data_IF_525544093829
#
_entry.id   IF_525544093829
#
_cell.length_a   1.000
_cell.length_b   1.000
_cell.length_c   1.000
_cell.angle_alpha   90.00
_cell.angle_beta   90.00
_cell.angle_gamma   90.00
#
_symmetry.space_group_name_H-M   'P 1'
#
loop_
_entity.id
_entity.type
_entity.pdbx_description
1 polymer ?
#
# COMPACT_ATOMS: atom_id res chain seq x y z
N UNK A 1 1.12 14.57 5.57
CA UNK A 1 1.73 15.22 4.25
C UNK A 1 1.58 16.67 4.15
N UNK A 2 2.78 17.16 4.13
CA UNK A 2 3.00 18.78 4.29
C UNK A 2 2.36 19.07 2.85
N UNK A 3 1.15 20.08 2.98
CA UNK A 3 0.49 20.57 2.20
C UNK A 3 1.25 21.43 1.91
N UNK A 4 1.35 21.37 0.22
CA UNK A 4 1.87 22.69 -0.67
C UNK A 4 1.62 23.71 0.04
N UNK A 5 2.54 24.47 0.01
CA UNK A 5 2.07 25.98 0.90
C UNK A 5 2.34 27.26 -0.34
N UNK A 6 1.19 28.04 -0.35
CA UNK A 6 1.05 28.76 -1.22
C UNK A 6 2.37 30.18 -0.96
N UNK A 7 3.68 30.27 -2.06
CA UNK A 7 4.24 31.01 -1.69
C UNK A 7 3.85 32.62 -1.76
N UNK A 8 2.97 33.15 -1.92
CA UNK A 8 1.98 34.73 -1.67
C UNK A 8 2.24 34.65 0.00
N UNK A 9 1.78 33.59 0.58
CA UNK A 9 1.62 34.02 2.34
C UNK A 9 2.62 33.76 2.51
N UNK A 10 3.94 33.54 2.36
CA UNK A 10 5.12 33.83 3.13
C UNK A 10 5.26 35.30 2.93
N UNK A 11 5.19 36.21 1.63
CA UNK A 11 5.35 37.80 1.27
C UNK A 11 4.62 38.30 1.77
N UNK A 12 2.93 37.88 2.55
CA UNK A 12 2.07 38.46 2.96
C UNK A 12 2.38 38.72 4.52
N UNK A 13 2.91 37.61 5.10
CA UNK A 13 3.22 37.81 6.83
C UNK A 13 4.54 38.62 6.64
N UNK A 14 5.23 39.01 5.72
CA UNK A 14 6.99 39.59 5.63
C UNK A 14 6.13 40.80 5.20
N UNK A 15 4.42 40.93 4.82
CA UNK A 15 4.41 42.61 4.06
C UNK A 15 5.00 43.05 3.14
N UNK A 16 5.20 42.14 2.14
CA UNK A 16 5.88 41.76 0.65
C UNK A 16 4.57 42.33 -0.05
N UNK A 17 3.56 42.94 -0.39
CA UNK A 17 2.74 42.84 -1.11
C UNK A 17 2.96 42.31 -2.94
N UNK A 18 4.11 43.17 -3.16
CA UNK A 18 4.44 43.22 -4.65
C UNK A 18 5.07 41.38 -4.98
N UNK A 19 5.55 41.01 -3.92
CA UNK A 19 6.08 39.18 -4.45
C UNK A 19 5.11 38.68 -3.86
N UNK A 20 3.84 39.16 -3.08
CA UNK A 20 2.95 38.12 -2.81
C UNK A 20 1.82 38.25 -4.09
N UNK A 21 1.43 39.10 -4.70
CA UNK A 21 1.06 39.71 -5.63
C UNK A 21 1.77 38.60 -6.93
N UNK A 22 3.01 39.14 -7.34
CA UNK A 22 3.80 38.35 -8.52
C UNK A 22 4.12 36.74 -8.42
N UNK A 23 4.07 36.17 -7.20
CA UNK A 23 3.62 35.12 -6.92
C UNK A 23 2.57 34.18 -6.48
N UNK A 24 1.16 34.60 -6.78
CA UNK A 24 0.21 34.03 -6.13
C UNK A 24 -0.13 33.25 -6.64
N UNK A 25 -0.20 32.37 -7.67
CA UNK A 25 0.05 30.84 -8.41
C UNK A 25 0.87 29.85 -8.25
N UNK A 26 1.89 30.46 -7.42
CA UNK A 26 3.29 29.48 -6.79
C UNK A 26 2.47 28.77 -5.82
N UNK A 27 3.39 27.40 -5.68
CA UNK A 27 3.11 26.68 -4.58
C UNK A 27 4.65 26.87 -4.34
N UNK A 28 5.26 25.87 -2.96
CA UNK A 28 6.11 25.38 -2.50
C UNK A 28 6.20 23.75 -2.26
N UNK A 29 6.60 22.91 -2.76
CA UNK A 29 6.30 21.57 -2.51
C UNK A 29 6.46 20.70 -3.66
N UNK A 30 6.28 19.37 -4.01
CA UNK A 30 6.48 18.66 -4.93
C UNK A 30 4.68 18.55 -5.32
N UNK A 31 4.69 18.34 -7.00
CA UNK A 31 3.24 18.11 -7.43
C UNK A 31 2.74 16.58 -6.63
N UNK A 32 1.52 16.23 -6.49
CA UNK A 32 0.96 15.77 -5.83
C UNK A 32 1.55 14.29 -6.33
N UNK A 33 1.77 13.12 -6.18
CA UNK A 33 2.05 11.73 -6.79
C UNK A 33 0.55 11.29 -7.51
N UNK A 34 0.70 11.06 -8.45
CA UNK A 34 -0.88 10.11 -9.40
C UNK A 34 -0.89 9.05 -9.31
N UNK A 35 0.54 8.24 -8.83
CA UNK A 35 -0.05 6.43 -8.76
C UNK A 35 1.37 6.21 -7.39
N UNK A 36 1.06 5.35 -6.95
CA UNK A 36 2.12 4.28 -6.13
C UNK A 36 2.68 3.20 -6.63
N UNK A 37 3.74 3.31 -7.46
CA UNK A 37 4.36 1.88 -7.30
C UNK A 37 4.45 0.90 -6.35
N UNK A 38 3.79 -0.62 -6.79
CA UNK A 38 4.43 -1.73 -6.20
C UNK A 38 5.61 -2.68 -6.85
N UNK A 39 6.67 -2.79 -6.19
CA UNK A 39 7.95 -3.26 -6.49
C UNK A 39 7.64 -5.03 -6.12
N UNK A 40 7.82 -5.66 -7.35
CA UNK A 40 7.61 -7.04 -7.18
C UNK A 40 8.97 -8.10 -6.88
N UNK A 41 9.13 -8.88 -6.06
CA UNK A 41 10.09 -9.10 -6.05
C UNK A 41 10.48 -10.66 -5.29
N UNK A 42 11.09 -11.82 -6.23
CA UNK A 42 10.80 -12.76 -5.76
C UNK A 42 12.37 -13.44 -5.13
N UNK A 43 11.99 -14.38 -4.15
CA UNK A 43 13.35 -14.86 -3.28
C UNK A 43 14.14 -16.05 -4.75
N UNK A 44 15.29 -16.11 -4.53
CA UNK A 44 16.46 -16.87 -5.40
C UNK A 44 15.65 -18.31 -5.33
N UNK A 45 14.98 -18.99 -6.39
CA UNK A 45 15.43 -20.51 -6.27
C UNK A 45 16.40 -21.31 -6.50
N UNK A 46 16.26 -22.61 -6.81
CA UNK A 46 17.41 -23.30 -7.11
C UNK A 46 18.33 -23.10 -8.16
N UNK A 47 19.50 -23.20 -8.14
CA UNK A 47 20.34 -22.59 -9.69
C UNK A 47 19.83 -23.85 -10.55
N UNK A 48 19.27 -23.64 -11.56
CA UNK A 48 19.47 -24.24 -13.05
C UNK A 48 17.58 -24.84 -12.96
N UNK A 49 17.06 -24.63 -11.42
CA UNK A 49 15.57 -24.31 -11.71
C UNK A 49 14.71 -23.17 -12.38
N UNK A 50 13.51 -23.34 -12.31
CA UNK A 50 12.21 -22.57 -12.97
C UNK A 50 11.52 -22.05 -12.27
N UNK A 51 10.62 -20.83 -12.12
CA UNK A 51 9.57 -20.74 -11.52
C UNK A 51 8.42 -21.79 -11.43
N UNK A 52 8.44 -22.31 -12.19
CA UNK A 52 7.20 -23.80 -12.27
C UNK A 52 7.92 -24.74 -11.51
N UNK A 53 9.12 -24.91 -11.17
CA UNK A 53 9.43 -25.89 -10.21
C UNK A 53 9.28 -25.36 -8.82
N UNK A 54 9.78 -24.30 -8.77
CA UNK A 54 9.82 -23.07 -7.62
C UNK A 54 7.65 -23.44 -6.97
N UNK A 55 7.25 -22.91 -7.39
CA UNK A 55 5.98 -23.05 -7.74
C UNK A 55 5.01 -24.77 -6.94
N UNK A 56 5.69 -25.93 -7.60
CA UNK A 56 5.55 -27.52 -7.46
C UNK A 56 5.87 -27.29 -6.49
N UNK A 57 7.06 -26.83 -5.56
CA UNK A 57 7.80 -27.27 -4.54
C UNK A 57 7.52 -26.43 -3.17
N UNK A 58 7.24 -25.07 -3.51
CA UNK A 58 6.80 -23.97 -2.17
C UNK A 58 5.91 -23.11 -2.48
N UNK A 59 5.58 -23.65 -3.77
CA UNK A 59 3.64 -23.17 -3.72
C UNK A 59 3.91 -21.41 -3.98
N UNK A 60 4.83 -20.59 -4.51
CA UNK A 60 4.96 -19.22 -4.63
C UNK A 60 5.92 -19.12 -5.93
N UNK A 61 6.00 -17.58 -6.12
CA UNK A 61 7.37 -17.04 -6.96
C UNK A 61 6.11 -16.77 -8.13
N UNK A 62 4.82 -17.35 -8.76
CA UNK A 62 4.42 -17.16 -9.80
C UNK A 62 3.38 -15.94 -9.46
N UNK A 63 2.20 -15.21 -10.36
CA UNK A 63 0.97 -14.76 -10.00
C UNK A 63 -0.02 -15.26 -10.82
N UNK A 64 -1.45 -14.86 -9.60
CA UNK A 64 -2.59 -15.73 -10.13
C UNK A 64 -3.06 -15.16 -11.05
N UNK A 65 -3.15 -15.05 -12.41
CA UNK A 65 -3.80 -14.08 -13.45
C UNK A 65 -5.59 -13.91 -13.34
N UNK A 66 -6.00 -15.35 -13.01
CA UNK A 66 -7.19 -15.27 -12.98
C UNK A 66 -7.88 -14.12 -11.95
N UNK A 67 -7.11 -14.70 -10.76
CA UNK A 67 -7.35 -13.61 -9.50
C UNK A 67 -7.13 -12.04 -10.02
N UNK A 68 -6.16 -11.52 -10.63
CA UNK A 68 -5.87 -10.53 -10.83
C UNK A 68 -7.27 -9.84 -11.97
N UNK A 69 -7.45 -10.44 -12.60
CA UNK A 69 -8.60 -10.08 -13.74
C UNK A 69 -9.36 -9.08 -12.86
N UNK A 70 -9.68 -9.39 -11.51
CA UNK A 70 -10.89 -9.31 -11.01
C UNK A 70 -10.44 -7.53 -10.65
N UNK A 71 -9.19 -7.43 -10.34
CA UNK A 71 -8.45 -5.79 -10.09
C UNK A 71 -8.47 -4.93 -11.43
N UNK A 72 -7.50 -5.50 -12.39
CA UNK A 72 -6.86 -5.18 -12.94
C UNK A 72 -7.41 -5.69 -14.42
N UNK A 73 -8.39 -5.17 -15.27
CA UNK A 73 -9.15 -5.28 -16.71
C UNK A 73 -7.93 -5.19 -17.66
N UNK A 74 -7.99 -6.55 -18.70
CA UNK A 74 -6.95 -6.65 -19.35
C UNK A 74 -5.58 -7.32 -18.30
N UNK A 75 -5.36 -7.72 -17.66
CA UNK A 75 -4.52 -8.04 -17.07
C UNK A 75 -2.88 -7.07 -17.01
N UNK A 76 -3.42 -5.84 -16.75
CA UNK A 76 -2.62 -4.72 -16.83
C UNK A 76 -1.75 -4.84 -15.51
N UNK A 77 -0.42 -4.25 -15.43
CA UNK A 77 0.18 -4.39 -13.92
C UNK A 77 0.01 -2.34 -13.42
N UNK A 78 -1.18 -2.10 -14.06
CA UNK A 78 -1.96 -1.11 -13.37
C UNK A 78 -3.27 -1.21 -13.08
N UNK A 79 -4.25 -0.59 -11.65
CA UNK A 79 -4.89 -1.28 -10.68
C UNK A 79 -5.85 0.31 -9.92
N UNK A 80 -6.66 0.58 -10.26
CA UNK A 80 -6.90 1.74 -9.82
C UNK A 80 -7.61 1.25 -8.28
N UNK A 81 -8.04 1.62 -7.63
CA UNK A 81 -8.38 1.41 -6.18
C UNK A 81 -8.90 3.07 -5.58
N UNK A 82 -10.51 2.67 -5.47
CA UNK A 82 -10.18 4.18 -4.68
C UNK A 82 -10.28 3.76 -3.15
N UNK A 83 -10.10 4.84 -2.53
CA UNK A 83 -9.65 4.78 -1.10
C UNK A 83 -10.89 5.02 -0.29
N UNK A 84 -11.43 4.21 -0.03
CA UNK A 84 -13.35 4.83 0.83
C UNK A 84 -12.35 5.25 1.85
N UNK A 85 -13.62 6.02 2.50
CA UNK A 85 -13.30 7.02 3.40
C UNK A 85 -13.58 6.08 4.96
N UNK A 86 -14.42 4.54 4.90
CA UNK A 86 -14.06 3.85 5.81
C UNK A 86 -12.80 3.44 6.02
N UNK A 87 -12.41 3.15 4.79
CA UNK A 87 -10.84 2.56 5.65
C UNK A 87 -9.96 3.58 5.85
N UNK A 88 -10.09 5.09 6.06
CA UNK A 88 -9.40 5.87 7.02
C UNK A 88 -9.22 5.14 8.39
N UNK A 89 -8.62 4.37 8.81
CA UNK A 89 -8.27 4.76 10.06
C UNK A 89 -7.23 5.75 10.89
N UNK A 90 -6.70 5.40 12.07
CA UNK A 90 -6.12 6.18 13.14
C UNK A 90 -4.57 6.54 11.99
N UNK A 91 -3.85 5.45 11.39
CA UNK A 91 -3.04 5.72 11.04
C UNK A 91 -2.23 6.63 9.33
N UNK A 92 -2.10 7.28 9.31
CA UNK A 92 -2.44 8.55 8.53
C UNK A 92 -1.35 7.78 7.19
N UNK A 93 -0.57 6.51 7.10
CA UNK A 93 0.13 6.24 5.73
C UNK A 93 -0.83 4.42 5.58
N UNK A 94 -2.24 4.71 5.99
CA UNK A 94 -3.54 3.25 5.90
C UNK A 94 -3.53 2.78 4.54
N UNK A 95 -2.74 1.82 3.98
CA UNK A 95 -2.96 1.60 2.80
C UNK A 95 -4.87 0.80 2.61
N UNK A 96 -5.17 0.57 1.26
CA UNK A 96 -6.66 0.79 1.23
C UNK A 96 -6.82 -1.28 1.33
N UNK A 97 -7.88 -1.57 1.61
CA UNK A 97 -8.03 -3.01 2.19
C UNK A 97 -8.00 -3.77 1.23
N UNK A 98 -8.69 -3.30 -0.04
CA UNK A 98 -9.20 -3.87 -1.61
C UNK A 98 -7.23 -4.24 -2.08
N UNK A 99 -6.72 -3.24 -1.95
CA UNK A 99 -5.50 -3.41 -2.55
C UNK A 99 -4.31 -4.52 -2.17
N UNK A 100 -4.46 -4.67 -0.59
CA UNK A 100 -4.04 -5.81 -0.04
C UNK A 100 -4.38 -6.99 -0.33
N UNK A 101 -6.03 -6.82 -0.70
CA UNK A 101 -6.15 -8.17 -1.34
C UNK A 101 -6.03 -8.54 -2.26
N UNK A 102 -6.05 -7.77 -3.13
CA UNK A 102 -5.73 -7.67 -4.62
C UNK A 102 -4.45 -8.34 -4.81
N UNK A 103 -3.17 -7.43 -4.22
CA UNK A 103 -2.11 -8.48 -3.87
C UNK A 103 -1.74 -9.75 -3.44
N UNK A 104 -2.04 -10.35 -1.83
CA UNK A 104 -2.30 -11.60 -1.71
C UNK A 104 -3.16 -12.37 -2.49
N UNK A 105 -4.00 -11.86 -2.55
CA UNK A 105 -5.03 -13.17 -4.10
C UNK A 105 -3.79 -13.33 -5.38
N UNK A 106 -3.02 -11.93 -5.66
CA UNK A 106 -2.29 -12.48 -6.77
C UNK A 106 -1.27 -13.27 -6.46
N UNK A 107 -0.67 -13.20 -5.19
CA UNK A 107 0.59 -13.86 -5.27
C UNK A 107 0.75 -15.38 -3.88
N UNK A 108 -0.45 -15.74 -3.46
CA UNK A 108 -1.30 -16.73 -2.68
C UNK A 108 -2.16 -17.22 -2.89
N UNK A 109 -2.23 -18.81 -2.00
CA UNK A 109 -2.95 -19.35 -2.05
C UNK A 109 -3.34 -19.61 -0.95
N UNK A 110 -4.52 -20.23 -0.31
CA UNK A 110 -5.37 -20.58 0.95
C UNK A 110 -4.05 -20.69 2.24
N UNK A 111 -4.25 -20.90 3.20
CA UNK A 111 -3.22 -21.70 4.32
C UNK A 111 -2.21 -20.91 3.96
N UNK A 112 -1.49 -20.21 3.23
CA UNK A 112 -0.17 -19.39 2.84
C UNK A 112 0.19 -18.70 4.10
N UNK A 113 1.43 -17.81 4.37
CA UNK A 113 1.70 -17.39 5.31
C UNK A 113 1.62 -16.10 4.70
N UNK A 114 1.21 -15.18 5.08
CA UNK A 114 1.38 -13.29 5.04
C UNK A 114 2.61 -12.51 5.98
N UNK A 115 3.12 -12.46 5.42
CA UNK A 115 4.45 -11.61 6.34
C UNK A 115 4.61 -10.06 6.24
N UNK A 116 4.03 -9.41 7.42
CA UNK A 116 4.31 -8.05 7.28
C UNK A 116 5.49 -7.32 8.39
N UNK A 117 6.59 -6.89 7.95
CA UNK A 117 7.19 -6.45 9.22
C UNK A 117 7.11 -5.04 9.75
N UNK A 118 6.46 -4.31 8.75
CA UNK A 118 5.90 -3.13 9.18
C UNK A 118 4.23 -2.94 9.23
N UNK A 119 3.41 -3.79 9.60
CA UNK A 119 2.20 -3.87 10.13
C UNK A 119 1.55 -2.60 10.03
N UNK A 120 1.78 -1.81 10.83
CA UNK A 120 1.29 0.14 10.96
C UNK A 120 -0.11 -0.54 11.58
N UNK A 121 -1.58 -0.36 11.08
CA UNK A 121 -2.62 -0.79 11.12
C UNK A 121 -3.35 -1.94 11.01
N UNK A 122 -2.33 -2.99 10.51
CA UNK A 122 -2.54 -3.94 10.07
C UNK A 122 -3.52 -4.45 9.35
N UNK A 123 -3.23 -3.71 8.06
CA UNK A 123 -4.53 -3.77 7.25
C UNK A 123 -3.76 -5.25 6.16
N UNK A 124 -2.85 -5.28 6.01
CA UNK A 124 -2.02 -6.72 5.40
C UNK A 124 -2.63 -7.88 5.81
N UNK A 125 -2.53 -7.72 7.58
CA UNK A 125 -2.75 -8.70 8.41
C UNK A 125 -4.73 -8.77 8.11
N UNK A 126 -4.82 -8.00 7.90
CA UNK A 126 -6.52 -8.71 8.25
C UNK A 126 -7.06 -8.39 6.78
N UNK A 127 -6.37 -8.27 5.35
CA UNK A 127 -6.48 -9.12 4.15
C UNK A 127 -6.32 -10.31 4.44
N UNK A 128 -4.92 -10.98 4.77
CA UNK A 128 -4.46 -12.60 4.89
C UNK A 128 -5.83 -12.44 5.77
N UNK A 129 -6.36 -12.40 6.87
CA UNK A 129 -7.37 -12.63 7.46
C UNK A 129 -8.62 -13.34 6.68
N UNK A 130 -8.75 -12.14 6.05
CA UNK A 130 -10.57 -12.29 5.56
C UNK A 130 -10.58 -13.17 3.99
N UNK A 131 -9.15 -13.03 3.80
CA UNK A 131 -9.05 -14.56 2.58
C UNK A 131 -8.24 -15.86 2.64
N UNK A 132 -8.94 -16.18 4.37
CA UNK A 132 -7.87 -17.42 4.95
C UNK A 132 -6.62 -17.78 4.27
N UNK A 133 -6.04 -16.61 4.93
CA UNK A 133 -4.40 -16.70 4.49
C UNK A 133 -3.84 -16.92 6.51
N UNK A 134 -3.02 -17.33 6.52
CA UNK A 134 -2.40 -16.96 7.61
C UNK A 134 -1.17 -16.41 7.70
N UNK A 135 -0.98 -15.34 9.05
CA UNK A 135 -0.32 -13.57 8.81
C UNK A 135 0.59 -13.74 10.22
N UNK A 136 1.84 -13.29 9.79
CA UNK A 136 2.51 -12.36 10.58
C UNK A 136 3.19 -11.51 10.95
N UNK A 137 3.10 -10.52 11.56
CA UNK A 137 3.22 -9.16 11.66
C UNK A 137 3.74 -8.62 12.90
N UNK A 138 4.12 -7.41 12.47
CA UNK A 138 5.65 -6.61 13.69
C UNK A 138 5.10 -5.13 13.10
N UNK A 139 5.05 -4.84 14.31
CA UNK A 139 4.91 -3.38 14.43
C UNK A 139 5.67 -2.52 15.76
N UNK A 140 6.06 -1.53 15.74
CA UNK A 140 7.14 -1.30 16.65
C UNK A 140 6.49 -0.08 17.51
N UNK A 141 5.63 0.68 17.06
CA UNK A 141 4.51 1.53 17.80
C UNK A 141 3.53 1.03 18.46
N UNK A 142 2.95 1.28 19.89
CA UNK A 142 2.60 0.46 20.68
C UNK A 142 0.96 1.06 20.09
N UNK A 143 0.82 1.97 19.78
CA UNK A 143 -0.45 2.72 19.71
C UNK A 143 -0.86 2.24 18.60
N UNK A 144 -0.03 1.99 17.51
CA UNK A 144 -0.74 0.85 16.17
C UNK A 144 -0.57 -0.03 16.28
N UNK A 145 0.36 -0.91 17.05
CA UNK A 145 0.08 -1.97 17.57
C UNK A 145 -1.45 -2.58 18.02
N UNK A 146 -1.65 -1.75 18.84
CA UNK A 146 -3.11 -2.19 19.76
C UNK A 146 -3.93 -1.81 19.21
N UNK A 147 -4.11 -1.12 18.03
CA UNK A 147 -5.18 -0.92 16.93
C UNK A 147 -4.65 -1.86 15.90
N UNK A 148 -4.11 -2.22 15.62
CA UNK A 148 -3.79 -3.70 14.52
C UNK A 148 -4.52 -4.75 15.52
N UNK A 149 -3.88 -5.20 16.51
CA UNK A 149 -5.23 -6.30 17.40
C UNK A 149 -6.45 -6.00 17.02
N UNK A 150 -7.22 -4.63 17.96
CA UNK A 150 -8.74 -4.57 17.95
C UNK A 150 -9.30 -4.87 16.63
N UNK A 151 -8.72 -4.51 15.26
CA UNK A 151 -8.93 -4.63 13.78
C UNK A 151 -9.00 -6.26 13.41
N UNK A 152 -8.05 -6.76 14.04
CA UNK A 152 -7.78 -8.19 13.87
C UNK A 152 -8.98 -8.76 14.34
N UNK A 153 -9.28 -8.75 15.59
CA UNK A 153 -10.55 -9.17 16.95
C UNK A 153 -11.92 -9.18 16.26
N UNK A 154 -12.48 -8.08 15.39
CA UNK A 154 -13.32 -7.77 14.85
C UNK A 154 -13.48 -8.51 13.43
#
# INVERSE_FOLDING_TARGET
MLKAQQISKVFDRRGDAENSEKFREWRVGNLRPVFEPILWFIKPYKQGGTIADNMLVNGTGAYNLEKWKKYAPNSSNYIEIQNLSSDRGSHPTQKPLELMKALIELATQEEQVVLDPFAGSGTTLLAAKVLGRKYIGFEMEDEFFENAIKRLEN
#
